data_IF_290834262547
#
_entry.id   IF_290834262547
#
_cell.length_a   1.000
_cell.length_b   1.000
_cell.length_c   1.000
_cell.angle_alpha   90.00
_cell.angle_beta   90.00
_cell.angle_gamma   90.00
#
_symmetry.space_group_name_H-M   'P 1'
#
loop_
_entity.id
_entity.type
_entity.pdbx_description
1 polymer ?
#
# COMPACT_ATOMS: atom_id res chain seq x y z
N UNK A 1 -16.72 -12.40 8.40
CA UNK A 1 -16.28 -12.84 7.08
C UNK A 1 -15.36 -14.19 7.40
N UNK A 2 -15.20 -15.13 6.25
CA UNK A 2 -15.00 -16.63 6.43
C UNK A 2 -13.42 -15.94 6.29
N UNK A 3 -12.47 -17.28 6.69
CA UNK A 3 -11.18 -17.06 6.38
C UNK A 3 -10.65 -17.37 4.50
N UNK A 4 -11.32 -17.86 4.02
CA UNK A 4 -11.39 -17.40 2.50
C UNK A 4 -11.21 -16.59 1.34
N UNK A 5 -12.28 -15.82 2.04
CA UNK A 5 -12.63 -14.40 1.68
C UNK A 5 -11.60 -13.18 1.92
N UNK A 6 -11.50 -13.44 3.79
CA UNK A 6 -10.40 -12.77 4.20
C UNK A 6 -9.02 -12.65 3.48
N UNK A 7 -8.39 -14.10 2.79
CA UNK A 7 -7.38 -14.25 2.33
C UNK A 7 -7.26 -13.15 1.13
N UNK A 8 -8.06 -14.01 0.10
CA UNK A 8 -8.61 -13.50 -1.39
C UNK A 8 -8.40 -11.62 -1.25
N UNK A 9 -8.81 -11.20 -0.09
CA UNK A 9 -8.77 -9.61 -0.30
C UNK A 9 -7.51 -8.96 0.50
N UNK A 10 -6.69 -9.66 1.41
CA UNK A 10 -5.66 -9.53 1.71
C UNK A 10 -4.90 -9.17 0.29
N UNK A 11 -4.68 -10.47 -0.75
CA UNK A 11 -3.60 -10.17 -1.44
C UNK A 11 -4.53 -9.52 -2.45
N UNK A 12 -5.47 -8.62 -2.61
CA UNK A 12 -6.19 -7.69 -3.46
C UNK A 12 -5.02 -6.36 -3.42
N UNK A 13 -4.85 -5.68 -4.41
CA UNK A 13 -4.00 -4.54 -4.57
C UNK A 13 -4.75 -3.34 -4.01
N UNK A 14 -5.80 -3.04 -4.11
CA UNK A 14 -6.53 -2.19 -2.93
C UNK A 14 -6.82 -2.23 -2.00
N UNK A 15 -5.96 -3.34 -0.97
CA UNK A 15 -6.36 -3.34 0.13
C UNK A 15 -4.45 -2.81 0.75
N UNK A 16 -4.46 -2.36 1.72
CA UNK A 16 -3.28 -2.15 2.25
C UNK A 16 -2.88 -2.37 4.27
N UNK A 17 -2.39 -2.57 4.52
CA UNK A 17 -2.57 -3.00 6.24
C UNK A 17 -1.98 -1.42 6.71
N UNK A 18 -2.73 -1.56 8.01
CA UNK A 18 -2.36 -0.40 8.66
C UNK A 18 -0.91 -0.11 8.67
N UNK A 19 -0.16 -0.87 9.00
CA UNK A 19 1.22 -0.76 8.60
C UNK A 19 1.69 -0.29 7.99
N UNK A 20 1.64 -0.26 6.83
CA UNK A 20 1.96 -0.11 5.43
C UNK A 20 1.62 1.52 5.23
N UNK A 21 0.71 2.07 5.61
CA UNK A 21 -0.24 3.31 5.71
C UNK A 21 0.94 4.27 6.50
N UNK A 22 0.50 3.92 7.81
CA UNK A 22 1.45 4.34 8.75
C UNK A 22 3.23 5.10 8.66
N UNK A 23 3.58 3.37 7.88
CA UNK A 23 5.21 3.94 7.64
C UNK A 23 5.48 4.94 5.84
N UNK A 24 3.91 4.63 5.27
CA UNK A 24 4.34 5.66 4.48
C UNK A 24 3.68 7.23 4.41
N UNK A 25 3.30 7.34 5.37
CA UNK A 25 3.11 8.61 6.07
C UNK A 25 4.29 9.56 6.50
N UNK A 26 5.10 8.49 6.91
CA UNK A 26 6.27 9.08 8.02
C UNK A 26 6.97 9.72 6.45
N UNK A 27 7.72 9.32 4.85
CA UNK A 27 7.74 9.80 4.08
C UNK A 27 7.06 10.53 2.96
N UNK A 28 6.04 10.36 2.89
CA UNK A 28 4.82 11.13 2.00
C UNK A 28 3.92 12.19 2.91
N UNK A 29 4.27 13.78 2.03
CA UNK A 29 3.46 14.74 2.27
C UNK A 29 2.22 14.88 1.40
N UNK A 30 1.48 16.53 1.39
CA UNK A 30 0.76 16.91 0.67
C UNK A 30 -0.82 15.82 0.75
N UNK A 31 -1.04 16.37 -0.58
CA UNK A 31 -2.31 15.36 -0.71
C UNK A 31 -1.94 13.71 -0.71
N UNK A 32 -1.54 13.04 -0.76
CA UNK A 32 -1.11 11.93 -0.89
C UNK A 32 -1.02 11.85 0.46
N UNK A 33 -0.46 12.01 1.78
CA UNK A 33 -0.77 12.13 3.02
C UNK A 33 -2.04 12.15 3.84
N UNK A 34 -2.66 13.04 2.96
CA UNK A 34 -4.28 13.28 3.30
C UNK A 34 -5.37 12.25 2.97
N UNK A 35 -4.88 11.77 1.38
CA UNK A 35 -5.45 10.59 1.20
C UNK A 35 -5.13 9.20 1.87
N UNK A 36 -3.81 8.77 2.47
CA UNK A 36 -3.47 7.69 3.15
C UNK A 36 -4.04 8.21 4.71
N UNK A 37 -4.09 9.18 5.13
CA UNK A 37 -4.91 9.85 6.61
C UNK A 37 -6.45 9.52 6.55
N UNK A 38 -7.15 9.99 5.21
CA UNK A 38 -8.34 9.39 5.63
C UNK A 38 -8.50 8.45 5.40
N UNK A 39 -7.95 7.31 4.40
CA UNK A 39 -7.99 5.67 4.41
C UNK A 39 -7.63 5.22 6.00
N UNK A 40 -6.55 5.56 6.67
CA UNK A 40 -6.66 5.27 8.20
C UNK A 40 -7.61 5.53 9.01
N UNK A 41 -8.62 6.51 8.73
CA UNK A 41 -9.92 7.00 9.44
C UNK A 41 -11.09 6.53 9.12
N UNK A 42 -10.55 5.57 7.81
CA UNK A 42 -12.15 4.53 7.19
C UNK A 42 -12.18 3.28 8.58
N UNK A 43 -13.56 2.55 7.95
CA UNK A 43 -13.22 1.23 9.01
C UNK A 43 -12.30 0.30 8.63
N UNK A 44 -11.63 -0.69 9.30
CA UNK A 44 -11.12 -1.67 8.60
C UNK A 44 -11.84 -2.89 8.49
N UNK A 45 -11.11 -3.60 7.31
CA UNK A 45 -11.90 -5.19 7.37
C UNK A 45 -12.28 -6.10 8.47
N UNK A 46 -13.14 -6.08 8.07
CA UNK A 46 -13.34 -7.26 9.44
C UNK A 46 -12.59 -8.55 9.58
N UNK A 47 -12.33 -9.10 10.39
CA UNK A 47 -11.04 -9.41 10.70
C UNK A 47 -11.84 -10.97 10.76
N UNK A 48 -11.56 -12.30 10.31
CA UNK A 48 -12.58 -13.61 10.48
C UNK A 48 -12.43 -13.56 12.20
N UNK A 49 -13.30 -15.09 12.34
CA UNK A 49 -13.26 -15.16 14.10
C UNK A 49 -12.22 -15.78 14.52
N UNK A 50 -11.83 -15.38 15.09
CA UNK A 50 -10.24 -15.89 16.14
C UNK A 50 -9.31 -15.48 15.54
N UNK A 51 -9.11 -14.81 14.82
CA UNK A 51 -7.71 -14.49 14.30
C UNK A 51 -6.97 -13.55 15.11
N UNK A 52 -5.66 -13.69 15.07
CA UNK A 52 -4.66 -13.11 16.47
C UNK A 52 -3.63 -12.07 16.24
N UNK A 53 -3.89 -11.90 15.00
CA UNK A 53 -2.86 -10.22 15.15
C UNK A 53 -3.56 -8.60 15.42
N UNK A 54 -2.60 -8.36 16.04
CA UNK A 54 -3.57 -6.47 16.48
C UNK A 54 -3.83 -5.87 15.24
N UNK A 55 -3.66 -4.36 16.04
CA UNK A 55 -4.16 -3.04 14.84
C UNK A 55 -3.16 -3.13 14.01
N UNK A 56 -2.01 -3.33 14.08
CA UNK A 56 -1.23 -3.09 13.08
C UNK A 56 -1.21 -3.69 11.89
N UNK A 57 -2.67 -4.93 11.87
CA UNK A 57 -1.95 -5.65 10.84
C UNK A 57 -3.71 -5.16 9.81
N UNK A 58 -4.37 -4.62 10.49
CA UNK A 58 -5.99 -3.71 10.22
C UNK A 58 -5.43 -3.93 8.54
N UNK A 59 -6.49 -4.12 7.72
CA UNK A 59 -6.57 -4.31 6.29
C UNK A 59 -7.59 -2.94 6.05
N UNK A 60 -7.05 -2.11 5.36
CA UNK A 60 -8.16 -0.95 4.63
C UNK A 60 -7.99 -1.10 3.37
N UNK A 61 -9.61 -1.01 2.74
CA UNK A 61 -9.73 -0.36 1.25
C UNK A 61 -8.84 0.75 0.65
N UNK A 62 -8.79 1.11 0.51
CA UNK A 62 -7.92 2.14 -0.74
C UNK A 62 -8.33 2.56 -2.06
N UNK A 63 -8.69 3.57 -2.42
CA UNK A 63 -8.80 4.11 -3.47
C UNK A 63 -8.05 4.77 -4.19
N UNK A 64 -7.01 4.26 -3.96
CA UNK A 64 -5.17 5.16 -5.17
C UNK A 64 -5.54 4.26 -5.99
N UNK A 65 -5.27 4.97 -7.09
CA UNK A 65 -5.01 5.38 -8.94
C UNK A 65 -3.58 5.55 -8.83
N UNK A 66 -3.41 4.81 -10.24
CA UNK A 66 -2.55 4.41 -10.61
C UNK A 66 -1.30 5.78 -10.49
N UNK A 67 -1.78 6.96 -10.83
CA UNK A 67 -1.00 8.44 -10.04
C UNK A 67 -0.36 8.20 -9.05
N UNK A 68 -1.26 7.87 -7.87
CA UNK A 68 -0.95 8.07 -6.35
C UNK A 68 -0.07 7.11 -6.24
N UNK A 69 -0.25 5.90 -6.69
CA UNK A 69 0.82 4.92 -6.11
C UNK A 69 2.10 5.33 -6.76
N UNK A 70 2.19 5.93 -8.06
CA UNK A 70 3.63 6.73 -8.51
C UNK A 70 3.77 7.78 -7.93
N UNK A 71 3.21 8.25 -7.49
CA UNK A 71 3.74 9.68 -6.54
C UNK A 71 4.03 8.85 -5.28
N UNK A 72 3.59 8.73 -4.69
CA UNK A 72 3.80 7.24 -3.29
C UNK A 72 5.31 7.00 -3.39
N UNK A 73 5.56 5.77 -4.75
CA UNK A 73 6.98 5.22 -5.10
C UNK A 73 7.89 6.23 -4.91
N UNK A 74 7.60 7.30 -6.01
CA UNK A 74 9.08 8.07 -5.89
C UNK A 74 9.39 8.84 -4.53
N UNK A 75 8.19 9.20 -3.64
CA UNK A 75 8.42 9.85 -2.65
C UNK A 75 9.38 8.75 -1.41
N UNK A 76 8.21 7.74 -1.58
CA UNK A 76 9.29 6.72 -0.95
C UNK A 76 10.60 6.12 -1.09
N UNK A 77 10.98 6.26 -2.37
CA UNK A 77 12.26 5.69 -3.20
C UNK A 77 13.54 6.82 -2.77
N UNK A 78 12.89 8.45 -3.06
CA UNK A 78 13.22 10.01 -2.47
C UNK A 78 13.62 9.28 -0.75
N UNK A 79 12.95 9.65 0.25
CA UNK A 79 13.34 8.87 1.54
C UNK A 79 14.26 7.92 1.55
N UNK A 80 14.00 6.68 0.97
CA UNK A 80 15.12 5.91 1.29
C UNK A 80 16.61 6.35 0.44
N UNK A 81 16.54 7.41 -0.25
CA UNK A 81 18.34 7.62 -1.28
C UNK A 81 18.84 8.70 0.04
N UNK A 82 17.50 9.35 0.97
CA UNK A 82 18.03 10.42 1.82
C UNK A 82 18.12 10.12 2.99
N UNK A 83 17.83 9.20 3.56
CA UNK A 83 17.40 8.64 4.89
C UNK A 83 19.13 7.63 4.92
N UNK A 84 19.36 7.30 3.89
CA UNK A 84 20.58 6.21 3.76
C UNK A 84 21.58 6.70 4.05
N UNK A 85 21.97 8.42 4.39
CA UNK A 85 22.66 9.08 4.97
C UNK A 85 22.26 9.82 6.40
N UNK A 86 21.54 9.13 6.87
CA UNK A 86 21.47 9.78 8.39
C UNK A 86 21.20 8.60 9.04
N UNK A 87 22.66 8.50 9.35
CA UNK A 87 22.55 6.92 10.31
C UNK A 87 21.75 7.02 11.77
N UNK A 88 20.93 6.18 11.86
CA UNK A 88 19.99 6.39 13.20
C UNK A 88 19.39 4.54 13.25
N UNK A 89 19.78 4.48 15.13
CA UNK A 89 18.71 3.08 15.04
C UNK A 89 17.71 2.60 15.60
N UNK A 90 16.90 2.56 14.61
CA UNK A 90 15.57 2.04 14.89
C UNK A 90 15.75 0.98 13.78
N UNK A 91 15.04 0.02 13.27
CA UNK A 91 14.95 -1.08 12.38
C UNK A 91 13.70 0.08 11.55
N UNK A 92 14.03 0.68 10.33
CA UNK A 92 13.31 1.56 9.81
C UNK A 92 13.83 0.85 8.64
N UNK A 93 13.07 -0.46 8.41
CA UNK A 93 13.36 -1.27 6.83
C UNK A 93 12.87 -0.89 5.97
N UNK A 94 13.04 0.67 5.31
CA UNK A 94 12.35 1.54 4.40
C UNK A 94 12.65 0.73 2.49
N UNK A 95 13.54 -0.11 2.88
CA UNK A 95 14.08 -0.90 1.93
C UNK A 95 12.31 -1.86 1.57
N UNK A 96 12.15 -2.68 2.79
CA UNK A 96 10.72 -3.44 2.38
C UNK A 96 9.39 -2.55 2.06
N UNK A 97 9.21 -1.14 2.62
CA UNK A 97 8.36 -0.31 2.25
C UNK A 97 8.55 -0.35 0.72
N UNK A 98 9.93 0.42 0.28
CA UNK A 98 10.31 0.75 -1.42
C UNK A 98 10.11 -0.37 -2.21
N UNK A 99 10.07 -2.27 -1.58
CA UNK A 99 9.69 -2.73 -2.59
C UNK A 99 8.48 -3.26 -2.95
N UNK A 100 7.61 -3.00 -1.58
CA UNK A 100 5.95 -3.01 -1.78
C UNK A 100 5.27 -2.06 -2.57
N UNK A 101 6.00 -0.75 -2.67
CA UNK A 101 5.40 0.16 -3.56
C UNK A 101 5.57 0.28 -5.24
N UNK A 102 7.10 -0.72 -5.28
CA UNK A 102 7.32 -0.84 -6.43
C UNK A 102 6.59 -2.01 -7.13
N UNK A 103 6.02 -3.16 -6.31
CA UNK A 103 5.46 -4.63 -6.74
C UNK A 103 3.95 -4.12 -7.08
N UNK A 104 3.43 -2.68 -6.23
CA UNK A 104 1.65 -2.32 -6.28
C UNK A 104 1.92 -1.77 -7.52
N UNK A 105 3.03 -0.82 -7.81
CA UNK A 105 3.07 -0.02 -9.15
C UNK A 105 3.58 -0.53 -10.30
N UNK A 106 3.96 -2.06 -10.11
CA UNK A 106 3.93 -3.15 -11.61
C UNK A 106 2.71 -3.86 -11.77
N UNK A 107 2.39 -4.15 -10.67
CA UNK A 107 0.79 -4.82 -10.65
C UNK A 107 0.12 -4.14 -11.78
N UNK A 108 -0.13 -2.32 -11.10
CA UNK A 108 -0.95 -1.88 -11.73
C UNK A 108 -0.81 -0.93 -13.39
N UNK A 109 0.28 -1.24 -13.57
CA UNK A 109 1.09 -1.51 -14.86
C UNK A 109 0.44 -2.77 -16.10
N UNK A 110 0.92 -3.80 -14.96
CA UNK A 110 0.56 -5.30 -15.93
C UNK A 110 -1.32 -5.32 -15.81
N UNK A 111 -2.14 -4.59 -15.04
CA UNK A 111 -3.71 -4.55 -15.12
C UNK A 111 -3.93 -3.63 -16.03
N UNK A 112 -3.13 -2.83 -16.61
CA UNK A 112 -3.30 -1.44 -17.42
C UNK A 112 -3.12 -2.35 -18.53
N UNK A 113 -2.17 -3.11 -18.93
CA UNK A 113 -1.57 -3.78 -20.49
C UNK A 113 -2.97 -4.68 -21.08
N UNK A 114 -3.33 -5.53 -19.84
CA UNK A 114 -4.55 -6.46 -19.54
C UNK A 114 -5.91 -5.89 -19.84
N UNK A 115 -6.01 -5.17 -19.56
CA UNK A 115 -7.22 -4.00 -19.82
C UNK A 115 -7.49 -3.48 -21.33
N UNK A 116 -5.84 -3.38 -21.65
CA UNK A 116 -5.62 -2.59 -22.90
C UNK A 116 -6.08 -3.90 -24.21
N UNK A 117 -5.19 -4.83 -24.04
CA UNK A 117 -5.35 -6.04 -24.84
C UNK A 117 -6.94 -6.38 -24.99
N UNK A 118 -7.80 -6.71 -23.93
CA UNK A 118 -9.09 -6.70 -24.07
C UNK A 118 -10.04 -6.15 -25.19
N UNK A 119 -9.55 -4.70 -25.61
CA UNK A 119 -10.42 -3.97 -26.32
C UNK A 119 -10.15 -3.88 -27.75
N UNK A 120 -9.31 -4.62 -27.77
CA UNK A 120 -8.85 -5.25 -30.03
C UNK A 120 -9.79 -6.21 -30.82
N UNK A 121 -10.37 -6.91 -29.85
CA UNK A 121 -11.08 -8.21 -30.26
C UNK A 121 -12.32 -7.46 -30.91
N UNK A 122 -12.58 -6.14 -31.63
CA UNK A 122 -14.22 -6.31 -32.46
C UNK A 122 -14.27 -6.35 -33.96
#
# INVERSE_FOLDING_TARGET
MEWDEYKKICDHPSVLTRWLIEQTLRVCDGDIASLLEATLGSVPITKPLGHKGGAAIDMFKTSLKREDVTQIAVQVQSAVKTDKRTSGPVERDYSHIEKTWLEYLHWCEEIADSEHQSGEEE
#
